data_IF_792539461868
#
_entry.id   IF_792539461868
#
_cell.length_a   1.000
_cell.length_b   1.000
_cell.length_c   1.000
_cell.angle_alpha   90.00
_cell.angle_beta   90.00
_cell.angle_gamma   90.00
#
_symmetry.space_group_name_H-M   'P 1'
#
loop_
_entity.id
_entity.type
_entity.pdbx_description
1 polymer ?
#
# COMPACT_ATOMS: atom_id res chain seq x y z
N UNK A 1 -14.11 4.10 -4.50
CA UNK A 1 -14.33 2.63 -5.20
C UNK A 1 -13.61 1.78 -4.93
N UNK A 2 -12.14 1.73 -5.46
CA UNK A 2 -11.19 0.42 -5.22
C UNK A 2 -11.21 -0.06 -3.44
N UNK A 3 -11.32 1.01 -2.81
CA UNK A 3 -11.71 0.35 -1.30
C UNK A 3 -12.94 -0.01 -0.96
N UNK A 4 -13.95 0.28 -1.68
CA UNK A 4 -14.97 -0.32 -1.19
C UNK A 4 -15.34 -1.58 -2.42
N UNK A 5 -14.73 -2.01 -3.52
CA UNK A 5 -14.91 -3.01 -3.64
C UNK A 5 -14.45 -3.98 -2.95
N UNK A 6 -12.71 -3.97 -2.20
CA UNK A 6 -12.39 -4.64 -1.02
C UNK A 6 -13.46 -4.91 -0.39
N UNK A 7 -14.21 -3.84 0.14
CA UNK A 7 -15.11 -4.48 1.24
C UNK A 7 -16.08 -4.97 0.74
N UNK A 8 -15.93 -5.44 -0.71
CA UNK A 8 -17.39 -5.76 -1.05
C UNK A 8 -19.26 -5.28 -1.23
N UNK A 9 -18.96 -3.78 -1.14
CA UNK A 9 -20.24 -2.61 -0.91
C UNK A 9 -20.40 -1.66 -1.93
N UNK A 10 -19.35 -2.42 -3.02
CA UNK A 10 -19.68 -1.41 -4.40
C UNK A 10 -20.89 -1.95 -5.54
N UNK A 11 -20.85 -2.87 -5.17
CA UNK A 11 -21.65 -3.95 -6.14
C UNK A 11 -21.94 -5.22 -5.57
N UNK A 12 -23.53 -5.60 -5.75
CA UNK A 12 -23.63 -7.02 -5.34
C UNK A 12 -23.12 -8.34 -6.05
N UNK A 13 -22.30 -7.74 -7.08
CA UNK A 13 -21.96 -9.14 -8.19
C UNK A 13 -20.31 -8.92 -8.09
N UNK A 14 -19.72 -10.08 -7.14
CA UNK A 14 -18.42 -10.17 -6.30
C UNK A 14 -17.63 -10.28 -7.90
N UNK A 15 -17.51 -10.75 -8.76
CA UNK A 15 -17.10 -10.42 -9.75
C UNK A 15 -16.58 -8.83 -10.52
N UNK A 16 -17.70 -8.01 -10.51
CA UNK A 16 -17.34 -6.70 -10.70
C UNK A 16 -16.49 -6.08 -9.81
N UNK A 17 -16.80 -6.76 -8.38
CA UNK A 17 -15.85 -6.19 -7.40
C UNK A 17 -14.27 -6.45 -7.47
N UNK A 18 -14.21 -7.33 -8.14
CA UNK A 18 -12.28 -7.82 -8.20
C UNK A 18 -11.91 -7.33 -9.33
N UNK A 19 -12.79 -7.01 -10.80
CA UNK A 19 -12.55 -6.17 -11.35
C UNK A 19 -12.39 -5.18 -11.38
N UNK A 20 -13.52 -4.28 -10.91
CA UNK A 20 -13.57 -2.78 -10.59
C UNK A 20 -12.70 -2.20 -9.54
N UNK A 21 -12.12 -3.42 -8.40
CA UNK A 21 -10.71 -3.16 -7.29
C UNK A 21 -9.88 -3.08 -8.15
N UNK A 22 -9.21 -4.17 -8.87
CA UNK A 22 -8.27 -4.67 -9.46
C UNK A 22 -7.94 -3.06 -10.33
N UNK A 23 -9.10 -2.40 -11.09
CA UNK A 23 -8.65 -1.47 -12.14
C UNK A 23 -8.26 -0.17 -11.32
N UNK A 24 -9.05 -0.13 -10.21
CA UNK A 24 -8.98 1.28 -9.40
C UNK A 24 -7.82 1.31 -9.36
N UNK A 25 -7.19 0.39 -8.56
CA UNK A 25 -5.92 0.35 -7.83
C UNK A 25 -4.70 -0.06 -9.02
N UNK A 26 -4.75 -0.08 -9.95
CA UNK A 26 -3.17 -0.17 -11.18
C UNK A 26 -2.67 1.17 -11.29
N UNK A 27 -3.74 2.35 -11.26
CA UNK A 27 -2.41 3.56 -11.09
C UNK A 27 -1.68 3.56 -9.83
N UNK A 28 -1.84 2.99 -8.98
CA UNK A 28 -1.27 3.35 -7.47
C UNK A 28 0.44 2.06 -7.70
N UNK A 29 0.28 1.18 -8.83
CA UNK A 29 0.86 -0.09 -8.80
C UNK A 29 0.81 -0.65 -7.42
N UNK A 30 -0.56 -1.00 -6.69
CA UNK A 30 -1.16 -1.64 -5.21
C UNK A 30 -1.32 -3.03 -6.16
N UNK A 31 -1.53 -4.09 -6.17
CA UNK A 31 -1.81 -5.40 -6.22
C UNK A 31 -3.21 -5.44 -5.70
N UNK A 32 -4.00 -5.53 -5.87
CA UNK A 32 -5.60 -5.21 -5.41
C UNK A 32 -5.91 -6.73 -4.17
N UNK A 33 -5.71 -7.65 -4.74
CA UNK A 33 -5.99 -8.54 -3.83
C UNK A 33 -4.88 -8.82 -2.78
N UNK A 34 -3.61 -8.68 -2.84
CA UNK A 34 -2.49 -8.21 -1.80
C UNK A 34 -3.23 -7.72 -0.70
N UNK A 35 -3.33 -6.22 -1.04
CA UNK A 35 -3.86 -5.03 -0.45
C UNK A 35 -5.09 -5.55 0.18
N UNK A 36 -6.58 -6.06 -0.42
CA UNK A 36 -7.73 -6.11 0.17
C UNK A 36 -7.46 -7.56 1.24
N UNK A 37 -6.72 -8.83 0.90
CA UNK A 37 -6.03 -9.46 2.16
C UNK A 37 -5.44 -8.82 3.32
N UNK A 38 -4.57 -8.02 2.97
CA UNK A 38 -4.09 -7.53 4.03
C UNK A 38 -5.02 -6.29 4.98
N UNK A 39 -5.90 -5.79 4.32
CA UNK A 39 -6.17 -5.13 4.69
C UNK A 39 -7.66 -5.66 5.52
N UNK A 40 -8.39 -6.48 5.40
CA UNK A 40 -9.35 -7.55 5.75
C UNK A 40 -8.91 -7.80 7.16
N UNK A 41 -7.33 -8.25 7.30
CA UNK A 41 -6.68 -8.55 8.54
C UNK A 41 -6.36 -7.32 9.57
N UNK A 42 -6.25 -6.41 8.88
CA UNK A 42 -6.01 -5.21 9.67
C UNK A 42 -7.70 -4.76 10.30
N UNK A 43 -8.66 -4.71 9.22
CA UNK A 43 -9.81 -4.58 10.46
C UNK A 43 -10.35 -5.52 11.48
N UNK A 44 -9.82 -6.62 11.30
CA UNK A 44 -9.53 -8.06 11.92
C UNK A 44 -9.29 -7.94 13.39
N UNK A 45 -7.80 -6.76 12.98
CA UNK A 45 -6.99 -6.73 14.42
C UNK A 45 -6.84 -5.20 14.37
N UNK A 46 -7.37 -4.30 14.16
CA UNK A 46 -7.23 -3.08 14.10
C UNK A 46 -6.50 -2.38 15.67
N UNK A 47 -5.23 -2.06 15.96
CA UNK A 47 -4.81 -1.28 17.20
C UNK A 47 -4.35 -2.57 18.18
N UNK A 48 -4.41 -4.10 17.54
CA UNK A 48 -3.77 -4.98 18.60
C UNK A 48 -2.46 -5.02 18.29
N UNK A 49 -1.42 -4.24 18.86
CA UNK A 49 0.25 -3.99 18.33
C UNK A 49 1.07 -5.40 17.84
N UNK A 50 0.80 -6.16 17.93
CA UNK A 50 1.45 -7.54 16.85
C UNK A 50 0.65 -7.95 16.20
N UNK A 51 -0.29 -7.88 16.10
CA UNK A 51 -1.09 -8.63 15.25
C UNK A 51 -1.93 -7.66 13.99
N UNK A 52 -1.94 -6.65 14.09
CA UNK A 52 -1.98 -5.17 12.98
C UNK A 52 -1.26 -5.36 11.79
N UNK A 53 -1.82 -5.37 10.85
CA UNK A 53 -0.84 -5.57 9.31
C UNK A 53 -0.58 -3.77 9.16
N UNK A 54 -1.33 -3.05 9.29
CA UNK A 54 -1.27 -1.27 9.33
C UNK A 54 -0.30 -0.97 9.71
N UNK A 55 0.37 -1.02 10.97
CA UNK A 55 1.23 -0.42 11.82
C UNK A 55 1.13 -0.81 13.33
N UNK A 56 2.95 -0.73 13.38
CA UNK A 56 3.27 -1.20 14.61
C UNK A 56 4.32 -0.11 15.49
N UNK A 57 3.99 -0.32 16.24
CA UNK A 57 4.45 1.08 16.95
C UNK A 57 6.19 0.73 17.42
N UNK A 58 6.76 1.84 17.81
CA UNK A 58 8.21 1.71 18.02
C UNK A 58 7.67 1.73 19.93
N UNK A 59 8.48 0.51 20.28
CA UNK A 59 8.44 0.64 21.87
C UNK A 59 9.22 1.53 22.67
N UNK A 60 8.50 1.72 23.69
CA UNK A 60 10.02 3.34 24.26
C UNK A 60 10.90 2.76 24.83
N UNK A 61 11.42 1.64 25.19
CA UNK A 61 12.45 0.94 25.35
C UNK A 61 13.63 1.19 24.31
N UNK A 62 13.34 0.77 22.65
CA UNK A 62 13.83 0.79 21.62
C UNK A 62 14.41 2.29 21.58
N UNK A 63 13.10 3.62 21.51
CA UNK A 63 13.75 4.33 21.36
C UNK A 63 14.64 5.12 22.49
N UNK A 64 14.32 4.57 23.57
CA UNK A 64 15.23 4.96 24.91
C UNK A 64 16.34 4.47 24.36
N UNK A 65 16.64 3.17 24.01
CA UNK A 65 17.88 2.22 24.03
C UNK A 65 19.44 2.94 23.30
N UNK A 66 18.76 4.05 22.46
CA UNK A 66 20.30 4.75 21.59
C UNK A 66 19.46 5.94 21.02
N UNK A 67 20.43 7.67 21.37
CA UNK A 67 20.42 8.41 20.82
C UNK A 67 20.53 8.68 19.44
N UNK A 68 21.32 7.78 18.68
CA UNK A 68 21.24 7.35 17.60
C UNK A 68 19.80 6.32 16.73
N UNK A 69 19.50 5.50 17.26
CA UNK A 69 18.28 4.69 17.20
C UNK A 69 17.29 5.62 17.19
N UNK A 70 16.94 6.95 18.46
CA UNK A 70 16.10 7.67 18.57
C UNK A 70 15.88 8.65 17.15
N UNK A 71 17.11 9.28 16.79
CA UNK A 71 17.46 10.19 15.92
C UNK A 71 16.90 9.54 14.38
N UNK A 72 17.38 8.16 13.95
CA UNK A 72 16.86 7.38 12.63
C UNK A 72 15.56 7.32 12.89
N UNK A 73 14.50 7.04 13.91
CA UNK A 73 13.40 6.73 14.11
C UNK A 73 12.73 8.46 14.27
N UNK A 74 12.73 9.06 14.50
CA UNK A 74 12.27 10.30 14.12
C UNK A 74 12.24 10.70 12.78
N UNK A 75 13.72 10.97 12.29
CA UNK A 75 13.89 11.47 11.20
C UNK A 75 12.79 9.88 9.97
N UNK A 76 13.06 8.41 10.36
CA UNK A 76 11.76 8.27 9.52
C UNK A 76 10.50 8.00 9.28
N UNK A 77 9.75 8.49 10.82
CA UNK A 77 8.39 9.05 10.86
C UNK A 77 8.33 10.22 10.77
N UNK A 78 9.03 11.18 10.36
CA UNK A 78 9.02 12.72 10.18
C UNK A 78 8.99 12.93 8.40
N UNK A 79 10.14 13.42 8.06
CA UNK A 79 10.51 13.77 6.39
C UNK A 79 10.75 12.39 5.72
N UNK A 80 11.11 11.20 6.08
CA UNK A 80 11.49 10.14 5.06
C UNK A 80 10.04 9.25 5.47
N UNK A 81 9.23 9.57 6.07
CA UNK A 81 8.31 8.65 6.14
C UNK A 81 7.06 7.79 4.61
N UNK A 82 7.24 8.80 3.98
CA UNK A 82 6.42 8.52 2.87
C UNK A 82 7.31 7.72 1.73
N UNK A 83 8.55 7.41 2.33
CA UNK A 83 9.95 6.54 1.91
C UNK A 83 9.85 5.08 2.59
N UNK A 84 9.18 4.84 3.79
CA UNK A 84 8.63 4.06 4.61
C UNK A 84 7.43 3.22 4.22
N UNK A 85 6.63 4.23 3.68
CA UNK A 85 5.21 3.46 2.86
C UNK A 85 5.11 3.14 1.68
N UNK A 86 6.52 3.15 0.84
CA UNK A 86 7.10 2.56 -0.04
C UNK A 86 7.61 1.32 -0.14
N UNK A 87 8.47 1.22 1.22
CA UNK A 87 8.97 -0.02 1.52
C UNK A 87 7.68 -0.50 2.12
N UNK A 88 7.06 -0.08 2.94
CA UNK A 88 5.77 -1.45 3.24
C UNK A 88 4.97 -1.81 2.32
N UNK A 89 5.50 -0.88 1.51
CA UNK A 89 4.31 -1.21 0.35
C UNK A 89 4.97 -2.87 -0.47
N UNK A 90 5.80 -2.25 -0.70
CA UNK A 90 6.74 -3.37 -1.59
C UNK A 90 6.90 -4.92 -0.65
N UNK A 91 7.46 -4.99 0.63
CA UNK A 91 7.45 -5.46 1.65
C UNK A 91 6.32 -6.57 1.38
N UNK A 92 4.83 -5.61 1.86
CA UNK A 92 3.87 -6.32 2.37
C UNK A 92 2.65 -6.90 0.95
N UNK A 93 3.25 -6.41 -0.28
CA UNK A 93 2.23 -6.73 -1.58
C UNK A 93 2.79 -7.67 -2.85
N UNK A 94 3.91 -7.49 -2.28
CA UNK A 94 4.92 -8.15 -3.72
C UNK A 94 5.58 -9.55 -3.07
N UNK A 95 5.54 -9.90 -2.04
CA UNK A 95 5.64 -10.97 -1.54
C UNK A 95 4.69 -12.23 -1.36
N UNK A 96 4.73 -13.68 -2.13
CA UNK A 96 3.70 -14.40 -2.32
C UNK A 96 3.66 -15.17 -0.87
N UNK A 97 4.61 -15.23 0.01
CA UNK A 97 5.07 -16.41 1.18
C UNK A 97 4.24 -16.03 2.32
N UNK A 98 3.51 -14.41 2.14
CA UNK A 98 2.67 -13.95 2.92
C UNK A 98 1.15 -13.96 3.03
N UNK A 99 1.04 -14.64 2.19
CA UNK A 99 -0.57 -15.14 1.79
C UNK A 99 -0.33 -16.83 1.79
N UNK A 100 -1.96 -17.16 2.29
CA UNK A 100 -2.38 -18.50 2.68
C UNK A 100 -2.31 -19.61 1.23
N UNK A 101 -2.31 -20.60 0.71
CA UNK A 101 -2.08 -21.49 -0.22
C UNK A 101 -3.20 -21.08 -1.58
N UNK A 102 -4.64 -20.32 -0.27
CA UNK A 102 -5.68 -20.37 -1.76
C UNK A 102 -6.19 -19.29 -1.99
N UNK A 103 -4.77 -18.31 -1.57
CA UNK A 103 -5.12 -16.92 -2.06
C UNK A 103 -4.10 -16.38 -3.19
N UNK A 104 -2.82 -17.21 -3.36
CA UNK A 104 -1.83 -16.96 -4.12
C UNK A 104 -2.64 -16.86 -5.63
N UNK A 105 -3.17 -17.91 -6.02
CA UNK A 105 -3.74 -17.70 -7.41
C UNK A 105 -4.34 -16.56 -7.72
N UNK A 106 -4.76 -16.04 -7.10
CA UNK A 106 -5.33 -14.50 -6.58
C UNK A 106 -4.63 -13.24 -6.53
N UNK A 107 -4.03 -13.59 -5.76
CA UNK A 107 -2.73 -12.51 -5.65
C UNK A 107 -1.31 -12.82 -6.86
N UNK A 108 -1.33 -13.39 -7.50
CA UNK A 108 -0.66 -13.57 -8.97
C UNK A 108 -1.39 -13.25 -9.92
N UNK A 109 -2.76 -13.08 -10.16
CA UNK A 109 -3.41 -12.50 -11.44
C UNK A 109 -3.42 -11.16 -10.75
N UNK A 110 -3.55 -10.57 -9.75
CA UNK A 110 -3.55 -9.14 -9.35
C UNK A 110 -1.76 -8.72 -9.49
N UNK A 111 -1.00 -9.24 -9.45
CA UNK A 111 0.64 -9.13 -9.61
C UNK A 111 0.72 -8.75 -11.44
N UNK A 112 0.16 -9.75 -11.98
CA UNK A 112 0.40 -9.90 -13.24
C UNK A 112 -0.44 -8.39 -14.06
N UNK A 113 -1.67 -8.37 -13.17
CA UNK A 113 -2.11 -6.58 -13.76
C UNK A 113 -1.05 -5.60 -13.32
N UNK A 114 -0.66 -5.62 -12.40
CA UNK A 114 0.15 -4.22 -12.44
C UNK A 114 1.41 -4.13 -12.68
N UNK A 115 1.88 -5.71 -12.82
CA UNK A 115 3.13 -5.56 -14.15
C UNK A 115 2.72 -5.03 -15.44
N UNK A 116 1.85 -5.75 -15.90
CA UNK A 116 1.19 -5.26 -17.18
C UNK A 116 0.75 -3.28 -17.50
N UNK A 117 0.18 -2.75 -16.29
CA UNK A 117 0.14 -1.42 -16.58
C UNK A 117 1.22 -0.91 -16.16
N UNK A 118 2.49 -1.59 -15.38
CA UNK A 118 3.93 -0.87 -15.58
C UNK A 118 4.32 -1.29 -17.45
N UNK A 119 4.24 -2.20 -17.83
CA UNK A 119 4.93 -2.60 -19.47
C UNK A 119 4.01 -1.60 -19.91
N UNK A 120 3.31 -1.81 -20.03
CA UNK A 120 1.86 -0.60 -20.98
C UNK A 120 1.76 0.64 -21.17
N UNK A 121 0.87 1.22 -19.50
CA UNK A 121 0.35 2.67 -18.98
C UNK A 121 1.98 3.46 -19.18
N UNK A 122 2.85 3.10 -18.25
CA UNK A 122 4.33 3.56 -18.38
C UNK A 122 4.77 4.41 -19.72
N UNK A 123 5.37 3.42 -20.32
CA UNK A 123 5.65 3.85 -22.21
C UNK A 123 4.34 4.50 -22.44
N UNK A 124 3.45 4.29 -22.53
CA UNK A 124 2.08 4.96 -23.11
C UNK A 124 1.97 6.81 -22.73
N UNK A 125 2.04 6.44 -21.35
CA UNK A 125 2.47 8.12 -20.72
C UNK A 125 3.67 8.86 -21.35
N UNK A 126 4.83 7.89 -21.24
CA UNK A 126 6.05 8.79 -21.57
C UNK A 126 5.77 9.26 -23.33
N UNK A 127 5.50 8.31 -23.80
CA UNK A 127 5.22 8.37 -25.48
C UNK A 127 4.40 9.38 -25.58
N UNK A 128 3.23 10.04 -24.94
CA UNK A 128 2.23 11.20 -25.10
C UNK A 128 2.77 12.26 -24.68
N UNK A 129 3.81 12.31 -23.44
CA UNK A 129 3.88 13.56 -22.33
C UNK A 129 5.33 13.61 -22.35
N UNK A 130 6.09 12.85 -22.45
CA UNK A 130 7.53 12.89 -21.82
C UNK A 130 7.89 12.49 -20.88
N UNK A 131 9.35 12.27 -20.57
CA UNK A 131 9.44 11.98 -18.75
C UNK A 131 8.75 12.91 -17.87
N UNK A 132 9.04 13.99 -18.60
CA UNK A 132 8.37 15.01 -16.99
C UNK A 132 7.07 14.96 -17.44
N UNK A 133 6.28 14.40 -18.41
CA UNK A 133 4.81 14.12 -18.33
C UNK A 133 4.37 12.79 -17.30
N UNK A 134 5.58 11.68 -16.98
CA UNK A 134 5.27 10.95 -16.64
C UNK A 134 5.51 10.95 -14.80
N UNK A 135 6.57 11.88 -14.48
CA UNK A 135 7.21 12.90 -13.43
C UNK A 135 5.41 13.13 -12.82
N UNK A 136 5.09 14.41 -13.79
CA UNK A 136 4.16 14.59 -13.77
C UNK A 136 2.60 14.47 -13.47
N UNK A 137 2.55 13.37 -13.94
CA UNK A 137 0.82 12.78 -14.33
C UNK A 137 0.75 11.20 -13.43
N UNK A 138 1.47 10.78 -13.24
CA UNK A 138 2.00 9.56 -12.40
C UNK A 138 2.50 9.29 -11.13
N UNK A 139 4.16 10.06 -11.27
CA UNK A 139 5.02 9.81 -10.07
C UNK A 139 4.68 10.82 -8.75
N UNK A 140 4.22 12.15 -9.48
CA UNK A 140 3.95 12.91 -8.46
C UNK A 140 2.49 12.80 -7.25
N UNK A 141 1.91 12.07 -8.42
CA UNK A 141 0.11 11.55 -7.40
C UNK A 141 0.77 10.72 -6.68
N UNK A 142 1.40 9.44 -7.14
CA UNK A 142 1.54 8.51 -6.56
C UNK A 142 2.44 8.85 -5.36
N UNK A 143 3.34 9.90 -5.30
CA UNK A 143 4.21 10.16 -3.51
C UNK A 143 3.79 10.53 -2.82
N UNK A 144 2.32 11.73 -3.15
CA UNK A 144 1.50 12.48 -2.50
C UNK A 144 0.52 11.28 -2.06
N UNK A 145 -0.12 10.22 -2.85
CA UNK A 145 -0.52 9.16 -1.77
C UNK A 145 0.34 8.29 -1.01
N UNK A 146 1.22 8.47 -1.26
CA UNK A 146 2.27 7.39 -0.38
C UNK A 146 2.38 8.72 0.93
N UNK A 147 2.16 9.42 1.07
CA UNK A 147 2.47 10.59 2.19
C UNK A 147 1.08 10.81 2.71
N UNK A 148 -0.03 10.57 2.10
CA UNK A 148 -1.42 10.51 2.74
C UNK A 148 -1.94 9.22 3.62
N UNK A 149 -1.58 8.17 2.80
CA UNK A 149 -1.12 6.61 3.37
C UNK A 149 -0.54 6.93 4.71
N UNK A 150 0.75 6.53 4.58
CA UNK A 150 1.45 6.92 5.80
C UNK A 150 1.08 7.69 6.91
N UNK A 151 0.52 9.23 6.36
CA UNK A 151 -0.30 9.73 7.44
C UNK A 151 -1.53 9.59 8.37
N UNK A 152 -2.84 8.90 7.64
CA UNK A 152 -3.90 8.46 7.53
C UNK A 152 -3.31 7.30 9.12
N UNK A 153 -3.02 6.01 8.26
CA UNK A 153 -2.28 5.21 8.83
C UNK A 153 -1.50 5.33 10.28
N UNK A 154 -0.48 6.50 10.11
CA UNK A 154 0.32 7.00 11.82
C UNK A 154 -1.20 7.94 12.37
N UNK A 155 -1.92 8.39 12.37
CA UNK A 155 -2.76 9.32 13.09
C UNK A 155 -4.00 8.36 13.46
N UNK A 156 -4.01 7.86 12.87
CA UNK A 156 -5.01 6.81 12.87
C UNK A 156 -4.71 5.59 14.23
N UNK A 157 -3.62 5.43 13.86
CA UNK A 157 -2.98 4.23 15.04
C UNK A 157 -2.29 5.04 16.31
N UNK A 158 -1.95 5.90 16.34
CA UNK A 158 -1.61 7.03 17.61
C UNK A 158 -2.55 7.64 18.28
N UNK A 159 -3.06 7.65 19.18
CA UNK A 159 -3.95 8.55 19.83
C UNK A 159 -3.60 9.85 19.90
N UNK A 160 -4.09 11.11 20.38
CA UNK A 160 -3.32 12.70 20.64
C UNK A 160 -2.63 12.19 21.79
#
# INVERSE_FOLDING_TARGET
>A
IGHDCAHKSFSRNKLVEDIVGTLAFLPLIYPYEPWRFKHDRHHAKTNMLSEDTAWHPVWRKEIDSSPVLRKAIILGYGPFRPWMSIAHWLMWHFDLKKFRPSEVGRVKISLACVFAFIAIGWPLIVYKTGVLGWIKFWFMPWMVYHFWMSTFTMVHHTAP
#
